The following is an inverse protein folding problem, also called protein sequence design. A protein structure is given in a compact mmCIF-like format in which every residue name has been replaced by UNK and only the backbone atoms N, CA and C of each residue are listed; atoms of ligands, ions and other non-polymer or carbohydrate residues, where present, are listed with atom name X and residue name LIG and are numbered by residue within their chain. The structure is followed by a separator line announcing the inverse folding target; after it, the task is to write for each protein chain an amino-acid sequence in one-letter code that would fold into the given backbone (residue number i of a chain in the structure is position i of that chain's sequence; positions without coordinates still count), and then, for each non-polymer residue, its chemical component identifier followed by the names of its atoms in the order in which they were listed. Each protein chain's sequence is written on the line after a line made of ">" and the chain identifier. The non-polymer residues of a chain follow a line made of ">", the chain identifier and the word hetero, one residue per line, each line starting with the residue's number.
data_IF_004616479873
#
_entry.id   IF_004616479873
#
_cell.length_a   1.000
_cell.length_b   1.000
_cell.length_c   1.000
_cell.angle_alpha   90.00
_cell.angle_beta   90.00
_cell.angle_gamma   90.00
#
_symmetry.space_group_name_H-M   'P 1'
#
loop_
_entity.id
_entity.type
_entity.pdbx_description
1 polymer ?
#
# COMPACT_ATOMS: atom_id res chain seq x y z
N UNK A 1 -45.47 -7.28 17.50
CA UNK A 1 -45.11 -7.86 16.90
C UNK A 1 -44.17 -7.50 15.89
N UNK A 2 -45.25 -6.02 15.30
CA UNK A 2 -44.55 -5.42 13.76
C UNK A 2 -43.60 -4.25 13.86
N UNK A 3 -43.60 -4.06 15.77
CA UNK A 3 -42.32 -3.13 15.87
C UNK A 3 -41.16 -4.01 16.13
N UNK A 4 -41.07 -5.15 16.06
CA UNK A 4 -39.58 -5.68 16.13
C UNK A 4 -39.32 -6.03 15.08
N UNK A 5 -40.29 -6.46 14.17
CA UNK A 5 -39.91 -6.59 13.00
C UNK A 5 -38.98 -5.54 11.73
N UNK A 6 -39.76 -4.43 12.19
CA UNK A 6 -39.65 -2.96 11.72
C UNK A 6 -37.84 -2.46 12.59
N UNK A 7 -37.82 -3.17 13.46
CA UNK A 7 -36.72 -3.04 14.10
C UNK A 7 -35.25 -4.40 13.20
N UNK A 8 -35.28 -4.70 13.15
CA UNK A 8 -34.71 -6.47 12.59
C UNK A 8 -34.50 -5.67 10.95
N UNK A 9 -35.06 -5.67 10.80
CA UNK A 9 -35.22 -4.71 9.26
C UNK A 9 -34.07 -3.55 9.09
N UNK A 10 -34.11 -2.77 9.85
CA UNK A 10 -33.52 -1.49 9.93
C UNK A 10 -32.32 -1.64 10.11
N UNK A 11 -31.62 -2.56 11.18
CA UNK A 11 -30.15 -3.26 11.77
C UNK A 11 -29.98 -4.04 10.32
N UNK A 12 -30.38 -4.59 9.37
CA UNK A 12 -30.15 -5.43 8.30
C UNK A 12 -29.41 -4.15 7.27
N UNK A 13 -31.04 -3.17 6.92
CA UNK A 13 -29.82 -2.10 6.04
C UNK A 13 -28.95 -1.39 6.50
N UNK A 14 -28.74 -1.22 8.12
CA UNK A 14 -27.55 -0.90 8.43
C UNK A 14 -26.11 -1.53 8.27
N UNK A 15 -26.24 -2.91 8.12
CA UNK A 15 -25.17 -4.04 8.00
C UNK A 15 -24.83 -4.27 6.75
N UNK A 16 -25.23 -3.91 5.53
CA UNK A 16 -25.27 -4.61 4.14
C UNK A 16 -24.80 -3.10 3.29
N UNK A 17 -24.23 -1.70 3.95
CA UNK A 17 -23.99 -1.19 3.82
C UNK A 17 -21.79 -1.13 3.61
N UNK A 18 -21.80 -2.00 4.06
CA UNK A 18 -20.19 -2.64 4.83
C UNK A 18 -19.56 -3.78 3.33
N UNK A 19 -20.48 -4.25 2.55
CA UNK A 19 -20.44 -5.38 1.55
C UNK A 19 -20.05 -5.03 -0.04
N UNK A 20 -19.76 -3.43 -0.62
CA UNK A 20 -19.41 -2.94 -1.65
C UNK A 20 -18.00 -3.54 -1.70
N UNK A 21 -17.84 -5.01 -2.39
CA UNK A 21 -16.26 -4.92 -2.77
C UNK A 21 -15.60 -3.86 -3.48
N UNK A 22 -14.97 -3.52 -2.49
CA UNK A 22 -14.10 -2.37 -3.44
C UNK A 22 -13.20 -3.17 -4.25
N UNK A 23 -13.03 -2.47 -5.55
CA UNK A 23 -12.43 -3.07 -6.43
C UNK A 23 -10.74 -2.98 -5.80
N UNK A 24 -9.76 -3.73 -6.45
CA UNK A 24 -8.48 -3.59 -5.86
C UNK A 24 -8.08 -2.17 -6.51
N UNK A 25 -6.99 -0.88 -5.60
CA UNK A 25 -6.54 0.01 -5.70
C UNK A 25 -5.36 -0.18 -6.18
N UNK A 26 -4.97 0.15 -7.31
CA UNK A 26 -3.13 0.39 -7.58
C UNK A 26 -2.86 1.70 -7.73
N UNK A 27 -1.77 1.30 -6.92
CA UNK A 27 -0.45 2.59 -6.45
C UNK A 27 0.53 2.61 -7.80
N UNK A 28 1.24 3.33 -7.95
CA UNK A 28 2.81 3.26 -8.83
C UNK A 28 3.58 4.32 -8.30
N UNK A 29 4.83 3.73 -8.32
CA UNK A 29 5.89 4.59 -7.96
C UNK A 29 6.81 4.81 -8.81
N UNK A 30 7.07 6.17 -9.08
CA UNK A 30 7.55 6.54 -10.27
C UNK A 30 8.81 7.36 -9.75
N UNK A 31 10.02 6.91 -10.73
CA UNK A 31 11.74 7.63 -10.19
C UNK A 31 11.91 8.39 -11.56
N UNK A 32 12.50 9.37 -11.45
CA UNK A 32 12.75 10.19 -12.92
C UNK A 32 11.64 10.27 -13.73
N UNK A 33 10.46 10.47 -13.38
CA UNK A 33 8.67 10.77 -14.00
C UNK A 33 8.65 9.53 -15.19
N UNK A 34 9.85 9.16 -15.53
CA UNK A 34 8.95 7.73 -16.36
C UNK A 34 9.46 6.43 -15.81
N UNK A 35 10.41 6.25 -15.10
CA UNK A 35 10.92 4.95 -14.32
C UNK A 35 9.84 4.08 -13.44
N UNK A 36 9.04 3.41 -13.47
CA UNK A 36 8.36 2.95 -12.53
C UNK A 36 9.14 1.57 -11.62
N UNK A 37 9.21 2.16 -10.27
CA UNK A 37 10.01 1.53 -9.69
C UNK A 37 9.52 0.69 -8.40
N UNK A 38 8.51 0.74 -8.47
CA UNK A 38 7.34 -0.33 -8.00
C UNK A 38 5.98 0.26 -7.85
N UNK A 39 5.01 -1.07 -7.48
CA UNK A 39 3.38 -0.80 -7.38
C UNK A 39 2.84 -1.58 -6.02
N UNK A 40 2.07 -0.97 -6.31
CA UNK A 40 1.30 -1.58 -4.87
C UNK A 40 -0.60 -1.74 -5.49
N UNK A 41 -0.83 -3.28 -5.31
CA UNK A 41 -2.08 -3.68 -5.32
C UNK A 41 -3.13 -3.47 -4.07
N UNK A 42 -4.03 -3.00 -3.36
CA UNK A 42 -4.51 -2.81 -2.00
C UNK A 42 -6.32 -3.35 -2.29
N UNK A 43 -5.87 -4.60 -1.83
CA UNK A 43 -7.28 -5.66 -1.87
C UNK A 43 -8.45 -4.98 -1.15
N UNK A 44 -9.81 -5.07 -1.20
CA UNK A 44 -10.56 -5.15 -0.33
C UNK A 44 -10.50 -5.62 1.25
N UNK A 45 -10.09 -6.78 1.18
CA UNK A 45 -9.77 -7.46 2.25
C UNK A 45 -8.91 -6.92 3.80
N UNK A 46 -8.00 -5.96 2.64
CA UNK A 46 -7.07 -4.67 3.96
C UNK A 46 -6.19 -5.48 3.98
N UNK A 47 -5.66 -6.44 3.00
CA UNK A 47 -4.19 -6.61 2.36
C UNK A 47 -3.69 -6.04 1.52
N UNK A 48 -2.43 -5.89 1.34
CA UNK A 48 -1.98 -5.40 0.06
C UNK A 48 -0.71 -6.40 -0.60
N UNK A 49 -0.51 -6.29 -1.89
CA UNK A 49 0.68 -6.98 -2.77
C UNK A 49 1.71 -5.64 -3.07
N UNK A 50 2.62 -5.70 -2.68
CA UNK A 50 3.64 -4.61 -3.17
C UNK A 50 4.51 -5.54 -4.26
N UNK A 51 4.98 -4.75 -5.09
CA UNK A 51 6.02 -5.20 -6.29
C UNK A 51 7.21 -4.43 -6.30
N UNK A 52 8.38 -4.83 -6.35
CA UNK A 52 9.44 -4.58 -6.70
C UNK A 52 9.71 -4.16 -8.77
N UNK A 53 9.30 -3.50 -8.87
CA UNK A 53 9.06 -3.09 -10.67
C UNK A 53 10.23 -3.30 -10.99
N UNK A 54 11.45 -3.17 -10.24
CA UNK A 54 12.73 -3.59 -11.08
C UNK A 54 13.68 -4.61 -10.91
N UNK A 55 14.74 -4.78 -11.96
CA UNK A 55 15.02 -5.81 -12.12
C UNK A 55 15.22 -7.49 -10.89
N UNK A 56 14.49 -8.68 -12.00
CA UNK A 56 14.05 -9.59 -10.60
C UNK A 56 12.62 -9.57 -9.94
N UNK A 57 12.02 -8.59 -10.33
CA UNK A 57 10.48 -8.32 -9.61
C UNK A 57 10.34 -9.31 -8.75
N UNK A 58 10.90 -8.68 -7.39
CA UNK A 58 9.93 -9.63 -6.18
C UNK A 58 8.89 -9.08 -5.40
N UNK A 59 8.27 -9.77 -5.15
CA UNK A 59 6.66 -9.18 -4.33
C UNK A 59 6.81 -9.60 -2.75
N UNK A 60 6.20 -8.72 -2.24
CA UNK A 60 6.30 -8.53 -0.82
C UNK A 60 4.88 -8.38 -0.43
N UNK A 61 3.97 -8.69 0.51
CA UNK A 61 2.56 -8.99 1.21
C UNK A 61 2.66 -8.16 2.59
N UNK A 62 1.04 -7.90 2.76
CA UNK A 62 1.29 -7.27 4.28
C UNK A 62 -0.45 -7.05 3.95
N UNK A 63 -0.74 -6.10 5.33
CA UNK A 63 -1.78 -5.49 5.70
C UNK A 63 -1.58 -4.37 5.64
N UNK A 64 -3.05 -3.24 5.27
CA UNK A 64 -2.79 -1.94 5.12
C UNK A 64 -3.92 -1.06 5.80
N UNK A 65 -3.93 -0.11 6.20
CA UNK A 65 -4.56 0.52 7.21
C UNK A 65 -4.56 2.40 6.33
N UNK A 66 -5.90 2.83 6.23
CA UNK A 66 -6.50 4.07 6.35
C UNK A 66 -6.53 4.62 7.46
N UNK A 67 -5.86 5.26 7.55
CA UNK A 67 -6.96 7.16 8.82
C UNK A 67 -6.54 8.11 8.64
N UNK A 68 -8.03 8.71 8.06
CA UNK A 68 -7.87 10.21 7.80
C UNK A 68 -7.07 10.66 6.71
N UNK A 69 -5.63 11.13 6.92
CA UNK A 69 -5.00 11.45 5.27
C UNK A 69 -3.70 10.48 5.33
N UNK A 70 -3.26 9.20 6.10
CA UNK A 70 -2.34 8.54 6.45
C UNK A 70 -2.35 7.16 6.20
N UNK A 71 -2.00 6.75 5.12
CA UNK A 71 -2.16 4.97 4.43
C UNK A 71 -0.63 4.39 5.13
N UNK A 72 -0.75 3.05 5.95
CA UNK A 72 0.14 2.48 7.01
C UNK A 72 0.13 1.21 5.97
N UNK A 73 1.13 0.46 5.91
CA UNK A 73 1.70 -0.92 4.93
C UNK A 73 2.58 -1.43 6.44
N UNK A 74 1.89 -2.49 7.00
CA UNK A 74 2.69 -3.48 7.62
C UNK A 74 2.81 -4.44 6.74
N UNK A 75 4.17 -4.97 6.36
CA UNK A 75 4.99 -6.17 5.64
C UNK A 75 4.91 -7.33 6.75
N UNK A 76 4.41 -8.69 6.12
CA UNK A 76 4.59 -9.94 6.93
C UNK A 76 5.43 -11.07 5.77
N UNK A 77 5.49 -10.84 4.95
CA UNK A 77 5.77 -11.80 4.28
C UNK A 77 6.09 -11.67 2.40
N UNK A 78 7.76 -11.90 2.47
CA UNK A 78 8.41 -12.20 1.23
C UNK A 78 7.91 -13.27 0.44
N UNK A 79 7.62 -13.65 -0.54
CA UNK A 79 7.40 -14.73 -1.24
C UNK A 79 8.00 -15.04 -2.06
N UNK A 80 8.33 -16.21 -2.26
CA UNK A 80 9.06 -17.35 -2.50
C UNK A 80 8.18 -18.81 -2.27
N UNK A 81 7.52 -18.68 -1.57
CA UNK A 81 7.00 -19.85 -1.16
C UNK A 81 5.24 -19.23 -0.50
N UNK A 82 4.24 -19.62 -1.19
CA UNK A 82 2.70 -19.58 -0.19
C UNK A 82 2.42 -20.25 0.31
N UNK A 83 2.00 -20.36 1.84
CA UNK A 83 1.52 -21.15 3.02
C UNK A 83 -0.48 -21.27 2.56
N UNK A 84 -1.20 -20.87 1.79
CA UNK A 84 -2.30 -21.09 1.37
C UNK A 84 -2.72 -20.15 -0.36
N UNK A 85 -3.94 -20.47 -0.08
CA UNK A 85 -4.09 -19.86 -1.59
C UNK A 85 -4.35 -17.99 -1.69
N UNK A 86 -4.94 -17.82 -0.44
CA UNK A 86 -5.09 -16.70 0.18
C UNK A 86 -4.01 -15.72 0.80
N UNK A 87 -3.99 -14.78 0.37
CA UNK A 87 -2.78 -13.86 0.68
C UNK A 87 -3.29 -13.50 2.32
N UNK A 88 -4.39 -13.41 3.00
CA UNK A 88 -4.98 -12.85 4.44
C UNK A 88 -4.31 -14.39 4.71
N UNK A 89 -4.82 -15.53 4.66
CA UNK A 89 -4.59 -16.55 5.52
C UNK A 89 -2.80 -16.74 5.42
N UNK A 90 -2.35 -16.04 4.43
CA UNK A 90 -0.82 -16.86 4.69
C UNK A 90 -0.49 -15.74 5.52
N UNK A 91 -0.96 -14.14 5.79
CA UNK A 91 -0.34 -13.41 6.71
C UNK A 91 -0.95 -13.53 8.23
N UNK A 92 -1.85 -14.37 8.43
CA UNK A 92 -2.67 -14.67 9.78
C UNK A 92 -1.69 -16.15 10.35
N UNK A 93 -0.74 -16.51 9.49
CA UNK A 93 0.16 -17.55 9.75
C UNK A 93 1.64 -17.33 10.23
N UNK A 94 1.79 -16.29 9.92
CA UNK A 94 2.86 -15.14 10.24
C UNK A 94 2.84 -14.50 11.41
N UNK A 95 3.70 -15.11 12.92
CA UNK A 95 3.51 -14.60 13.81
C UNK A 95 4.30 -12.49 14.11
N UNK A 96 4.75 -12.44 13.11
CA UNK A 96 6.00 -11.40 13.03
C UNK A 96 5.96 -10.23 12.03
N UNK A 97 5.54 -8.78 12.18
CA UNK A 97 5.45 -7.65 11.23
C UNK A 97 6.99 -7.71 10.82
N UNK A 98 7.72 -7.62 9.42
CA UNK A 98 8.60 -7.86 9.33
C UNK A 98 9.16 -5.43 8.90
N UNK A 99 8.45 -4.96 8.99
CA UNK A 99 8.19 -3.72 8.42
C UNK A 99 6.86 -2.80 8.26
N UNK A 100 7.23 -1.54 9.00
CA UNK A 100 6.12 -0.34 8.50
C UNK A 100 6.56 0.70 7.48
N UNK A 101 5.49 0.62 6.56
CA UNK A 101 5.74 2.45 5.56
C UNK A 101 4.34 2.55 6.07
N UNK A 102 5.11 3.91 6.12
CA UNK A 102 3.62 5.13 6.37
C UNK A 102 4.07 6.31 5.04
N UNK A 103 2.65 6.54 4.71
CA UNK A 103 2.48 7.59 3.65
C UNK A 103 1.12 8.45 4.20
N UNK A 104 1.68 9.94 3.88
CA UNK A 104 0.71 10.41 3.21
C UNK A 104 -0.43 10.39 2.03
N UNK A 105 -1.60 10.57 1.95
CA UNK A 105 -2.67 10.70 1.09
C UNK A 105 -2.86 12.30 0.93
N UNK A 106 -2.47 12.85 -0.49
CA UNK A 106 -3.00 13.90 -0.63
C UNK A 106 -3.94 14.17 -2.53
N UNK A 107 -5.25 13.65 -2.17
CA UNK A 107 -5.79 13.30 -3.08
C UNK A 107 -5.15 11.69 -3.65
N UNK A 108 -5.00 11.88 -5.02
CA UNK A 108 -4.35 10.45 -5.72
C UNK A 108 -2.96 10.73 -6.02
N UNK A 109 -2.31 11.85 -5.02
CA UNK A 109 -0.97 11.27 -4.63
C UNK A 109 -0.70 11.02 -3.44
N UNK A 110 0.70 9.94 -3.30
CA UNK A 110 0.61 9.06 -1.87
C UNK A 110 2.48 9.49 -2.21
N UNK A 111 2.72 10.38 -0.44
CA UNK A 111 4.34 10.80 -0.13
C UNK A 111 4.72 9.43 0.81
N UNK A 112 5.85 9.40 0.81
CA UNK A 112 6.27 8.12 2.12
C UNK A 112 6.38 9.50 2.84
N UNK A 113 6.57 8.62 4.23
CA UNK A 113 6.70 10.01 5.34
C UNK A 113 7.53 9.13 6.29
N UNK A 114 8.90 10.14 6.40
CA UNK A 114 10.08 9.46 7.33
C UNK A 114 9.70 9.59 8.39
N UNK A 115 10.54 8.76 9.20
CA UNK A 115 10.38 8.37 10.75
C UNK A 115 9.78 10.24 11.43
N UNK A 116 10.45 11.74 11.12
CA UNK A 116 10.89 12.82 11.28
C UNK A 116 9.31 13.21 11.40
N UNK A 117 8.39 12.68 10.54
CA UNK A 117 7.05 13.27 9.68
C UNK A 117 7.22 13.86 8.59
N UNK A 118 8.36 13.95 8.13
CA UNK A 118 8.55 15.10 6.33
C UNK A 118 8.25 13.63 5.12
N UNK A 119 7.38 14.43 4.36
CA UNK A 119 7.18 13.75 2.67
C UNK A 119 8.62 13.56 2.08
N UNK A 120 8.64 12.18 1.77
CA UNK A 120 9.74 12.21 0.56
C UNK A 120 9.53 12.83 -0.86
N UNK A 121 9.34 13.70 -1.44
CA UNK A 121 9.49 13.92 -2.93
C UNK A 121 10.17 13.56 -3.57
N UNK A 122 11.80 13.68 -2.69
CA UNK A 122 13.02 13.18 -3.82
C UNK A 122 13.79 11.77 -3.39
N UNK A 123 14.15 11.07 -3.59
CA UNK A 123 14.90 10.12 -3.41
C UNK A 123 16.22 9.37 -4.34
N UNK A 124 17.70 8.88 -3.82
CA UNK A 124 18.55 8.53 -4.28
C UNK A 124 17.96 7.25 -5.44
N UNK A 125 18.35 6.84 -6.46
CA UNK A 125 18.61 5.91 -7.20
C UNK A 125 18.79 4.70 -6.64
N UNK A 126 18.20 3.74 -6.11
CA UNK A 126 18.29 2.81 -5.11
C UNK A 126 19.46 1.38 -6.43
N UNK A 127 19.17 1.46 -7.16
CA UNK A 127 19.70 1.02 -8.16
C UNK A 127 21.01 1.53 -9.28
N UNK A 128 20.99 2.62 -9.20
CA UNK A 128 21.79 2.81 -10.22
C UNK A 128 23.01 4.00 -9.06
N UNK A 129 23.74 3.77 -9.04
CA UNK A 129 25.36 4.60 -8.17
C UNK A 129 25.84 5.25 -9.34
N UNK A 130 25.86 6.21 -9.20
CA UNK A 130 26.64 7.10 -10.29
C UNK A 130 28.26 7.35 -9.50
N UNK A 131 29.48 7.50 -9.83
CA UNK A 131 30.45 8.13 -9.42
C UNK A 131 30.56 9.45 -9.10
N UNK A 132 30.98 9.96 -8.35
CA UNK A 132 31.25 11.41 -7.52
C UNK A 132 30.22 11.99 -6.93
N UNK A 133 28.97 10.82 -6.65
CA UNK A 133 27.44 10.81 -6.44
C UNK A 133 27.15 12.38 -5.38
N UNK A 134 28.04 12.20 -4.51
CA UNK A 134 28.32 13.39 -3.28
C UNK A 134 28.59 14.48 -3.62
N UNK A 135 29.53 14.82 -4.90
CA UNK A 135 29.37 15.93 -5.71
C UNK A 135 28.42 16.67 -6.19
N UNK A 136 27.44 15.67 -7.15
CA UNK A 136 26.38 16.53 -8.10
C UNK A 136 25.16 16.13 -7.67
N UNK A 137 24.81 15.50 -6.39
CA UNK A 137 23.55 15.61 -5.83
C UNK A 137 22.90 14.35 -6.78
N UNK A 138 22.49 13.23 -6.18
CA UNK A 138 21.53 11.82 -6.77
C UNK A 138 20.47 11.55 -6.12
N UNK A 139 19.77 12.81 -6.10
CA UNK A 139 17.98 12.83 -5.49
C UNK A 139 17.34 13.02 -7.03
N UNK A 140 16.74 12.08 -6.74
CA UNK A 140 15.47 12.40 -8.43
C UNK A 140 14.07 12.35 -7.70
N UNK A 141 13.23 13.25 -8.59
CA UNK A 141 11.88 13.23 -7.92
C UNK A 141 11.39 11.62 -8.30
N UNK A 142 10.50 11.62 -7.11
CA UNK A 142 9.72 10.38 -6.67
C UNK A 142 8.37 10.78 -6.64
N UNK A 143 7.85 9.87 -7.30
CA UNK A 143 5.89 10.02 -7.10
C UNK A 143 5.34 9.27 -7.05
N UNK A 144 4.61 8.91 -6.09
CA UNK A 144 3.41 7.76 -6.02
C UNK A 144 2.15 7.81 -6.20
N UNK A 145 0.72 7.52 -7.24
CA UNK A 145 -0.05 8.15 -7.79
C UNK A 145 -1.09 6.49 -7.84
N UNK A 146 -2.05 7.08 -7.11
CA UNK A 146 -3.38 6.20 -7.24
C UNK A 146 -4.20 6.53 -8.67
N UNK A 147 -4.68 4.89 -8.86
CA UNK A 147 -5.23 5.13 -9.99
C UNK A 147 -6.48 5.65 -9.36
N UNK A 148 -7.16 5.73 -8.68
CA UNK A 148 -8.67 5.70 -7.94
C UNK A 148 -8.00 6.27 -6.37
N UNK A 149 -9.27 6.94 -6.19
CA UNK A 149 -9.35 7.65 -4.99
C UNK A 149 -9.50 7.09 -3.40
N UNK A 150 -8.29 7.07 -2.67
CA UNK A 150 -8.31 6.56 -1.29
C UNK A 150 -9.38 6.78 -0.24
#
# INVERSE_FOLDING_TARGET
>A
MKKILNIFTLILIFNIGKSFGQDTIRLKGHLRETFLLESFELYPDKTFKWTNEYDLSWSEYGEYKIEKNKLTFDFYIWMWKPTSMSIKDSISKVPKKLSTRIFEIDEKRIYPITEKGKRVIKMKDPYYRRKWSWLFGNKYEYKIMADKKL
#
